data_IF_663582545109
#
_entry.id   IF_663582545109
#
_cell.length_a   1.000
_cell.length_b   1.000
_cell.length_c   1.000
_cell.angle_alpha   90.00
_cell.angle_beta   90.00
_cell.angle_gamma   90.00
#
_symmetry.space_group_name_H-M   'P 1'
#
loop_
_entity.id
_entity.type
_entity.pdbx_description
1 polymer ?
#
# COMPACT_ATOMS: atom_id res chain seq x y z
N UNK A 1 26.52 -69.09 -2.46
CA UNK A 1 26.89 -68.23 -1.83
C UNK A 1 26.90 -66.78 -2.13
N UNK A 2 26.24 -65.31 -1.35
CA UNK A 2 26.42 -64.34 -1.91
C UNK A 2 25.03 -63.81 -3.00
N UNK A 3 24.55 -63.33 -2.25
CA UNK A 3 23.87 -62.86 -1.74
C UNK A 3 23.12 -61.13 -2.78
N UNK A 4 21.41 -61.09 -2.90
CA UNK A 4 20.76 -60.51 -3.05
C UNK A 4 21.36 -58.85 -2.03
N UNK A 5 21.47 -57.85 -2.76
CA UNK A 5 21.42 -56.32 -2.04
C UNK A 5 20.42 -55.62 -3.23
N UNK A 6 19.16 -55.06 -2.54
CA UNK A 6 18.68 -53.92 -3.60
C UNK A 6 18.94 -52.74 -3.05
N UNK A 7 19.55 -51.96 -3.94
CA UNK A 7 20.07 -50.21 -3.20
C UNK A 7 18.28 -49.96 -3.52
N UNK A 8 18.51 -49.31 -2.08
CA UNK A 8 17.55 -48.57 -1.77
C UNK A 8 17.12 -47.10 -2.23
N UNK A 9 15.86 -46.81 -3.35
CA UNK A 9 15.51 -45.31 -3.28
C UNK A 9 15.59 -44.15 -2.42
N UNK A 10 16.87 -43.60 -2.67
CA UNK A 10 16.49 -42.03 -1.98
C UNK A 10 15.83 -41.23 -2.86
N UNK A 11 14.17 -41.01 -3.06
CA UNK A 11 14.06 -39.81 -4.06
C UNK A 11 13.84 -38.51 -3.07
N UNK A 12 14.86 -38.18 -3.36
CA UNK A 12 14.69 -36.54 -2.90
C UNK A 12 13.27 -35.62 -3.39
N UNK A 13 12.46 -35.90 -2.56
CA UNK A 13 11.49 -34.58 -2.14
C UNK A 13 11.90 -33.45 -2.32
N UNK A 14 12.34 -33.07 -3.81
CA UNK A 14 12.53 -31.71 -4.03
C UNK A 14 11.37 -31.07 -3.37
N UNK A 15 10.89 -30.53 -2.00
CA UNK A 15 10.15 -29.64 -1.60
C UNK A 15 10.08 -28.73 -2.54
N UNK A 16 9.53 -28.40 -3.88
CA UNK A 16 8.78 -26.90 -4.31
C UNK A 16 7.90 -26.99 -3.00
N UNK A 17 8.22 -25.37 -2.11
CA UNK A 17 6.92 -25.16 -1.92
C UNK A 17 6.64 -23.86 -2.91
N UNK A 18 5.95 -24.52 -3.69
CA UNK A 18 5.12 -23.32 -4.73
C UNK A 18 4.33 -22.81 -3.68
N UNK A 19 4.97 -21.92 -3.27
CA UNK A 19 3.69 -20.72 -3.07
C UNK A 19 3.08 -20.43 -3.96
N UNK A 20 1.62 -20.71 -3.95
CA UNK A 20 0.60 -20.38 -4.84
C UNK A 20 0.80 -19.23 -4.43
N UNK A 21 1.59 -18.26 -5.11
CA UNK A 21 0.77 -16.48 -5.00
C UNK A 21 -0.53 -16.46 -4.52
N UNK A 22 -1.27 -16.88 -3.59
CA UNK A 22 -2.18 -16.50 -3.12
C UNK A 22 -2.10 -14.80 -2.80
N UNK A 23 -2.80 -14.36 -4.00
CA UNK A 23 -3.41 -13.11 -4.24
C UNK A 23 -3.64 -12.51 -3.35
N UNK A 24 -2.71 -11.78 -2.53
CA UNK A 24 -3.19 -11.22 -1.20
C UNK A 24 -4.94 -10.94 -1.39
N UNK A 25 -5.70 -11.24 -0.09
CA UNK A 25 -6.77 -10.57 -0.55
C UNK A 25 -7.20 -8.99 -0.41
N UNK A 26 -7.95 -8.84 -1.49
CA UNK A 26 -8.22 -7.50 -2.14
C UNK A 26 -7.09 -6.90 -2.76
N UNK A 27 -6.50 -7.25 -3.80
CA UNK A 27 -5.53 -6.72 -4.81
C UNK A 27 -5.84 -5.15 -4.92
N UNK A 28 -7.23 -4.57 -4.84
CA UNK A 28 -7.72 -3.36 -4.59
C UNK A 28 -7.05 -2.18 -3.75
N UNK A 29 -6.76 -3.30 -2.70
CA UNK A 29 -6.46 -2.06 -1.30
C UNK A 29 -5.17 -1.60 -1.61
N UNK A 30 -4.07 -2.37 -2.35
CA UNK A 30 -2.68 -2.40 -2.81
C UNK A 30 -2.82 -1.18 -3.99
N UNK A 31 -3.92 -1.70 -5.06
CA UNK A 31 -3.84 -0.28 -6.26
C UNK A 31 -4.23 1.02 -5.87
N UNK A 32 -5.26 1.23 -4.68
CA UNK A 32 -5.40 2.46 -4.27
C UNK A 32 -4.43 3.26 -3.86
N UNK A 33 -3.80 2.06 -2.57
CA UNK A 33 -2.54 2.72 -1.71
C UNK A 33 -1.00 3.11 -3.03
N UNK A 34 -1.15 2.29 -3.87
CA UNK A 34 -0.09 2.89 -4.88
C UNK A 34 -0.35 4.25 -5.49
N UNK A 35 -1.74 4.41 -5.82
CA UNK A 35 -1.90 5.67 -6.92
C UNK A 35 -2.17 6.82 -6.10
N UNK A 36 -2.54 6.26 -4.45
CA UNK A 36 -2.08 7.84 -3.59
C UNK A 36 -1.34 7.96 -2.96
N UNK A 37 0.06 7.20 -3.19
CA UNK A 37 1.33 7.53 -3.01
C UNK A 37 1.88 8.23 -4.11
N UNK A 38 1.13 7.65 -5.45
CA UNK A 38 1.72 8.70 -7.20
C UNK A 38 0.98 9.57 -6.81
N UNK A 39 -0.04 10.15 -6.60
CA UNK A 39 -0.54 11.37 -6.70
C UNK A 39 -0.11 12.31 -5.64
N UNK A 40 0.67 12.10 -4.53
CA UNK A 40 0.97 12.53 -3.70
C UNK A 40 2.99 13.01 -4.07
N UNK A 41 3.23 12.42 -4.98
CA UNK A 41 4.89 12.85 -5.61
C UNK A 41 4.80 14.39 -5.80
N UNK A 42 3.68 14.81 -6.59
CA UNK A 42 3.85 16.14 -7.37
C UNK A 42 3.70 17.50 -6.23
N UNK A 43 3.23 16.83 -4.83
CA UNK A 43 2.65 17.81 -4.05
C UNK A 43 3.96 18.19 -2.96
N UNK A 44 4.66 17.40 -3.53
CA UNK A 44 6.91 17.35 -2.68
C UNK A 44 7.47 18.67 -3.83
N UNK A 45 7.25 18.62 -4.91
CA UNK A 45 7.29 19.84 -5.66
C UNK A 45 6.95 21.24 -5.40
N UNK A 46 8.35 22.49 -5.42
CA UNK A 46 8.13 23.46 -4.98
C UNK A 46 7.25 24.81 -6.02
N UNK A 47 7.37 24.39 -7.53
CA UNK A 47 6.92 25.27 -8.21
C UNK A 47 5.68 24.73 -9.23
N UNK A 48 4.36 24.34 -8.67
CA UNK A 48 3.23 24.30 -9.50
C UNK A 48 2.00 25.33 -9.12
N UNK A 49 1.75 25.83 -10.19
CA UNK A 49 0.63 26.73 -10.34
C UNK A 49 -0.39 26.15 -9.48
N UNK A 50 -0.30 24.99 -9.68
CA UNK A 50 -1.53 23.76 -9.60
C UNK A 50 -1.59 23.08 -8.47
N UNK A 51 -0.80 24.05 -7.29
CA UNK A 51 -0.37 22.94 -6.10
C UNK A 51 -1.41 22.35 -5.40
N UNK A 52 -2.62 23.25 -5.25
CA UNK A 52 -3.83 23.35 -4.71
C UNK A 52 -4.02 22.03 -5.37
N UNK A 53 -4.72 21.56 -6.82
CA UNK A 53 -5.21 20.51 -7.47
C UNK A 53 -4.20 19.61 -6.85
N UNK A 54 -3.19 19.43 -7.09
CA UNK A 54 -2.47 18.02 -6.71
C UNK A 54 -2.77 17.87 -5.32
N UNK A 55 -2.59 18.55 -4.39
CA UNK A 55 -3.13 17.91 -2.49
C UNK A 55 -4.50 17.86 -2.62
N UNK A 56 -5.44 18.19 -3.18
CA UNK A 56 -6.71 17.35 -3.78
C UNK A 56 -6.68 16.32 -4.45
N UNK A 57 -6.14 15.62 -5.52
CA UNK A 57 -5.96 14.29 -6.18
C UNK A 57 -5.36 13.92 -5.20
N UNK A 58 -4.19 14.30 -4.12
CA UNK A 58 -3.38 13.10 -3.51
C UNK A 58 -4.63 12.46 -1.82
N UNK A 59 -5.43 14.02 -1.57
CA UNK A 59 -6.48 13.65 -0.37
C UNK A 59 -7.47 12.96 -0.94
N UNK A 60 -8.18 13.00 -2.38
CA UNK A 60 -8.83 12.26 -2.56
C UNK A 60 -8.55 10.79 -2.83
N UNK A 61 -7.17 10.72 -3.09
CA UNK A 61 -7.22 8.74 -3.79
C UNK A 61 -6.54 8.24 -2.09
N UNK A 62 -6.16 9.04 -0.66
CA UNK A 62 -5.84 9.10 0.33
C UNK A 62 -7.35 8.40 1.10
N UNK A 63 -8.83 9.64 0.76
CA UNK A 63 -9.74 9.18 1.14
C UNK A 63 -10.84 7.36 0.60
N UNK A 64 -10.02 7.71 -0.73
CA UNK A 64 -10.73 6.15 -1.44
C UNK A 64 -9.80 4.80 -0.75
N UNK A 65 -8.92 5.02 -0.53
CA UNK A 65 -7.50 4.24 -0.11
C UNK A 65 -8.91 3.57 1.29
N UNK A 66 -9.06 4.43 2.15
CA UNK A 66 -9.40 4.15 3.38
C UNK A 66 -11.12 3.88 4.00
N UNK A 67 -11.87 4.77 2.54
CA UNK A 67 -13.27 4.35 2.71
C UNK A 67 -13.14 2.71 1.70
N UNK A 68 -12.33 1.93 0.63
CA UNK A 68 -12.26 0.60 0.31
C UNK A 68 -11.58 -0.38 1.58
N UNK A 69 -10.73 0.22 2.44
CA UNK A 69 -9.99 -0.65 3.76
C UNK A 69 -10.98 -0.87 4.52
N UNK A 70 -12.11 0.00 5.09
CA UNK A 70 -13.13 -0.05 5.74
C UNK A 70 -14.52 -0.86 5.36
N UNK A 71 -14.71 -0.52 4.10
CA UNK A 71 -16.02 -1.32 3.47
C UNK A 71 -15.49 -2.85 3.04
N UNK A 72 -14.16 -3.32 3.71
CA UNK A 72 -13.90 -4.54 3.06
C UNK A 72 -12.96 -5.42 4.11
N UNK A 73 -13.13 -4.26 5.26
CA UNK A 73 -12.26 -4.90 6.50
C UNK A 73 -12.15 -6.18 7.17
N UNK A 74 -13.55 -6.51 6.95
CA UNK A 74 -13.39 -8.17 7.33
C UNK A 74 -13.16 -9.07 6.35
N UNK A 75 -13.00 -8.92 4.96
CA UNK A 75 -13.35 -9.79 3.50
C UNK A 75 -11.92 -10.15 3.53
N UNK A 76 -10.99 -8.60 3.51
CA UNK A 76 -9.97 -8.61 3.07
C UNK A 76 -9.21 -8.95 4.63
N UNK A 77 -9.43 -9.02 5.67
CA UNK A 77 -8.58 -9.58 6.53
C UNK A 77 -7.83 -7.92 7.19
N UNK A 78 -8.29 -6.96 7.32
CA UNK A 78 -7.36 -5.78 7.08
C UNK A 78 -7.40 -5.30 8.56
N UNK A 79 -6.16 -5.04 9.26
CA UNK A 79 -5.65 -5.03 10.81
C UNK A 79 -5.82 -3.88 11.03
N UNK A 80 -6.07 -3.37 12.05
CA UNK A 80 -6.46 -2.14 12.89
C UNK A 80 -5.21 -1.18 12.54
N UNK A 81 -4.21 -2.27 12.55
CA UNK A 81 -2.60 -0.92 12.53
C UNK A 81 -2.98 -0.59 11.41
N UNK A 82 -3.17 -1.35 9.88
CA UNK A 82 -3.01 -1.44 8.76
C UNK A 82 -4.03 0.43 8.80
N UNK A 83 -5.60 0.15 9.05
CA UNK A 83 -6.12 0.76 8.80
C UNK A 83 -5.56 2.30 9.94
N UNK A 84 -5.27 2.14 10.89
CA UNK A 84 -4.63 3.09 11.31
C UNK A 84 -3.76 3.91 10.79
N UNK A 85 -3.12 3.12 10.24
CA UNK A 85 -2.02 4.11 9.33
C UNK A 85 -2.62 4.59 7.71
N UNK A 86 -3.61 3.84 6.91
CA UNK A 86 -4.11 4.88 6.22
C UNK A 86 -5.18 5.85 6.61
N UNK A 87 -6.09 5.74 7.70
CA UNK A 87 -6.49 7.02 8.06
C UNK A 87 -5.39 8.34 8.48
N UNK A 88 -4.68 7.68 9.28
CA UNK A 88 -3.51 8.98 9.16
C UNK A 88 -2.95 9.72 7.79
N UNK A 89 -2.73 8.96 7.43
CA UNK A 89 -2.12 9.25 5.69
C UNK A 89 -3.29 10.18 5.49
N UNK A 90 -4.76 9.74 5.50
CA UNK A 90 -6.14 10.30 4.90
C UNK A 90 -6.00 11.94 5.51
N UNK A 91 -5.42 11.69 6.86
CA UNK A 91 -6.16 12.89 8.03
C UNK A 91 -5.17 14.23 7.41
N UNK A 92 -3.85 13.39 7.11
CA UNK A 92 -2.49 14.51 6.78
C UNK A 92 -2.55 14.87 5.71
N UNK A 93 -2.86 14.15 4.80
CA UNK A 93 -3.69 14.29 3.30
C UNK A 93 -4.64 15.87 2.93
N UNK A 94 -5.88 15.95 3.47
CA UNK A 94 -6.38 16.90 4.17
C UNK A 94 -6.23 17.94 4.78
N UNK A 95 -5.43 17.83 5.64
CA UNK A 95 -4.68 19.14 6.27
C UNK A 95 -3.74 19.81 5.55
N UNK A 96 -3.11 19.32 4.85
CA UNK A 96 -2.39 19.46 4.14
C UNK A 96 -2.71 20.35 2.44
N UNK A 97 -3.46 19.48 2.23
CA UNK A 97 -4.66 20.22 1.10
C UNK A 97 -5.30 21.83 1.85
N UNK A 98 -5.96 21.85 2.98
CA UNK A 98 -6.48 22.85 3.45
C UNK A 98 -5.10 23.38 3.03
N UNK A 99 -4.42 23.98 4.27
CA UNK A 99 -3.43 24.82 3.97
C UNK A 99 -2.61 25.26 2.63
N UNK A 100 -2.72 24.25 1.93
CA UNK A 100 -2.14 25.10 0.29
C UNK A 100 -3.54 25.43 -0.44
N UNK A 101 -4.48 25.22 -0.26
CA UNK A 101 -5.23 25.72 -1.06
C UNK A 101 -5.66 27.04 -0.26
N UNK A 102 -5.30 27.51 0.93
CA UNK A 102 -5.27 28.20 1.74
C UNK A 102 -4.50 29.25 1.83
N UNK A 103 -3.54 28.89 0.76
CA UNK A 103 -2.04 29.49 0.87
C UNK A 103 -1.24 29.81 2.13
N UNK A 104 -1.10 29.04 2.74
CA UNK A 104 -0.78 28.67 3.90
C UNK A 104 0.61 27.54 3.97
N UNK A 105 1.72 27.85 5.02
CA UNK A 105 2.69 26.94 4.71
C UNK A 105 2.48 25.42 4.66
N UNK A 106 2.96 24.39 4.23
CA UNK A 106 2.13 22.93 4.56
C UNK A 106 3.89 22.54 4.85
N UNK A 107 3.87 21.59 5.70
CA UNK A 107 5.27 20.12 5.28
C UNK A 107 4.79 19.66 3.92
N UNK A 108 5.48 19.60 3.30
CA UNK A 108 5.05 18.22 2.24
C UNK A 108 5.16 16.53 2.86
N UNK A 109 3.67 16.35 2.47
CA UNK A 109 2.86 15.35 2.37
C UNK A 109 3.46 13.90 1.49
N UNK A 110 3.53 12.60 1.89
CA UNK A 110 3.42 12.36 2.71
C UNK A 110 4.99 12.74 3.31
N UNK A 111 5.39 12.70 4.45
CA UNK A 111 6.28 13.09 5.46
C UNK A 111 7.95 12.79 4.98
N UNK A 112 7.39 10.94 4.73
CA UNK A 112 8.45 10.24 4.10
C UNK A 112 7.47 8.85 3.79
N UNK A 113 7.48 8.55 2.48
CA UNK A 113 7.82 7.30 2.14
C UNK A 113 8.89 6.20 1.87
N UNK A 114 9.22 5.62 2.18
CA UNK A 114 9.85 4.44 2.18
C UNK A 114 8.86 3.77 1.67
N UNK A 115 8.98 3.40 0.26
CA UNK A 115 8.31 2.16 -0.61
C UNK A 115 8.93 1.11 -0.18
N UNK A 116 8.21 0.06 0.59
CA UNK A 116 8.59 -1.44 0.62
C UNK A 116 7.97 -2.21 -0.12
#
# INVERSE_FOLDING_TARGET
>A
MRILLPVLAVLALAGSCREAGAQAPCPELRSLRSEAVEASKPTTRALMSDRCDAYIRASRAWSAAVDYANDHRDVCEISDRLLGDLETYRREAVAARKNVCAGRPVRPFPADIVLQ
#
